data_IF_130309722365
#
_entry.id   IF_130309722365
#
_cell.length_a   1.000
_cell.length_b   1.000
_cell.length_c   1.000
_cell.angle_alpha   90.00
_cell.angle_beta   90.00
_cell.angle_gamma   90.00
#
_symmetry.space_group_name_H-M   'P 1'
#
loop_
_entity.id
_entity.type
_entity.pdbx_description
1 polymer ?
#
# COMPACT_ATOMS: atom_id res chain seq x y z
N UNK A 1 -0.60 -2.95 11.54
CA UNK A 1 -1.85 -1.94 11.45
C UNK A 1 -2.07 -2.18 9.93
N UNK A 2 -3.92 -2.35 9.88
CA UNK A 2 -4.39 -2.12 8.21
C UNK A 2 -5.50 -1.28 8.43
N UNK A 3 -4.91 0.02 7.80
CA UNK A 3 -5.63 1.23 7.54
C UNK A 3 -6.04 1.54 6.44
N UNK A 4 -7.48 2.15 6.24
CA UNK A 4 -7.47 2.37 4.46
C UNK A 4 -6.68 4.10 4.41
N UNK A 5 -5.94 3.96 3.18
CA UNK A 5 -5.51 4.54 2.44
C UNK A 5 -5.77 5.61 1.12
N UNK A 6 -5.33 6.69 1.70
CA UNK A 6 -5.81 8.19 0.52
C UNK A 6 -4.39 8.74 -0.07
N UNK A 7 -3.41 8.35 -1.40
CA UNK A 7 -2.47 8.72 -1.09
C UNK A 7 -2.58 9.43 -2.84
N UNK A 8 -1.90 10.52 -3.15
CA UNK A 8 -1.56 11.08 -4.59
C UNK A 8 -0.74 10.19 -5.48
N UNK A 9 -1.18 10.22 -6.76
CA UNK A 9 -0.77 9.39 -7.65
C UNK A 9 1.04 9.66 -8.31
N UNK A 10 1.53 9.51 -7.41
CA UNK A 10 3.14 10.22 -7.74
C UNK A 10 4.10 9.22 -7.61
N UNK A 11 4.97 9.54 -8.26
CA UNK A 11 6.47 8.37 -7.64
C UNK A 11 6.16 6.98 -7.96
N UNK A 12 6.69 5.94 -6.71
CA UNK A 12 6.43 4.47 -6.66
C UNK A 12 5.07 4.29 -5.97
N UNK A 13 4.25 5.78 -5.13
CA UNK A 13 2.93 5.21 -4.77
C UNK A 13 1.77 4.49 -5.57
N UNK A 14 1.91 4.41 -7.12
CA UNK A 14 0.78 3.54 -7.50
C UNK A 14 1.36 1.91 -7.22
N UNK A 15 2.48 1.93 -7.17
CA UNK A 15 3.00 0.32 -7.33
C UNK A 15 2.31 -0.63 -5.89
N UNK A 16 1.93 0.57 -5.08
CA UNK A 16 2.15 0.16 -3.59
C UNK A 16 0.47 -0.21 -3.45
N UNK A 17 -0.05 0.43 -4.02
CA UNK A 17 -1.74 0.72 -3.83
C UNK A 17 -2.16 0.41 -5.19
N UNK A 18 -3.35 -0.49 -5.43
CA UNK A 18 -4.10 -0.69 -6.09
C UNK A 18 -5.66 -0.24 -5.73
N UNK A 19 -5.81 0.87 -6.55
CA UNK A 19 -6.75 1.70 -6.56
C UNK A 19 -8.16 1.47 -6.50
N UNK A 20 -9.22 1.63 -5.70
CA UNK A 20 -10.19 1.26 -4.65
C UNK A 20 -10.17 -0.16 -4.63
N UNK A 21 -9.09 -0.83 -4.04
CA UNK A 21 -8.85 -2.36 -3.54
C UNK A 21 -8.18 -2.12 -2.11
N UNK A 22 -6.57 -1.66 -2.21
CA UNK A 22 -6.00 -1.38 -1.16
C UNK A 22 -5.72 0.03 -0.50
N UNK A 23 -6.66 1.00 -1.16
CA UNK A 23 -6.45 2.29 -1.15
C UNK A 23 -7.33 3.07 -2.43
N UNK A 24 -7.05 4.37 -1.76
CA UNK A 24 -7.77 5.39 -2.97
C UNK A 24 -6.46 5.90 -3.38
N UNK A 25 -6.57 6.19 -4.94
CA UNK A 25 -5.77 7.12 -5.52
C UNK A 25 -6.15 8.51 -6.14
N UNK A 26 -5.57 9.43 -5.66
CA UNK A 26 -6.06 11.01 -5.96
C UNK A 26 -5.10 11.57 -6.72
N UNK A 27 -5.80 12.86 -7.18
CA UNK A 27 -4.93 14.19 -7.65
C UNK A 27 -4.40 14.83 -6.64
N UNK A 28 -3.98 15.95 -6.51
CA UNK A 28 -3.61 16.74 -5.36
C UNK A 28 -4.06 17.61 -4.73
N UNK A 29 -5.13 17.78 -4.83
CA UNK A 29 -6.44 18.29 -4.61
C UNK A 29 -7.16 18.09 -3.28
N UNK A 30 -6.89 19.58 -2.36
CA UNK A 30 -7.17 19.24 -1.16
C UNK A 30 -8.66 18.94 -0.89
N UNK A 31 -9.71 19.35 -1.79
CA UNK A 31 -11.05 18.94 -1.93
C UNK A 31 -11.36 17.67 -2.10
N UNK A 32 -10.37 17.10 -2.85
CA UNK A 32 -10.84 15.69 -3.39
C UNK A 32 -10.36 14.57 -2.33
N UNK A 33 -9.31 15.50 -1.80
CA UNK A 33 -8.71 14.29 -0.52
C UNK A 33 -9.43 14.28 0.55
N UNK A 34 -10.33 15.90 0.99
CA UNK A 34 -11.65 15.79 2.03
C UNK A 34 -12.46 15.30 1.86
N UNK A 35 -12.87 14.84 0.43
CA UNK A 35 -13.79 14.09 0.42
C UNK A 35 -13.92 12.66 -0.03
N UNK A 36 -12.58 12.23 0.29
CA UNK A 36 -12.11 10.62 0.41
C UNK A 36 -11.98 10.28 1.89
N UNK A 37 -11.82 11.16 2.68
CA UNK A 37 -11.68 11.01 3.52
C UNK A 37 -12.83 10.93 4.57
N UNK A 38 -14.01 11.94 4.15
CA UNK A 38 -15.34 11.56 4.86
C UNK A 38 -16.01 10.46 3.98
N UNK A 39 -15.44 10.17 2.69
CA UNK A 39 -16.35 8.61 2.20
C UNK A 39 -15.53 7.62 3.40
N UNK A 40 -14.51 7.34 3.13
CA UNK A 40 -14.08 5.98 4.29
C UNK A 40 -14.57 6.37 5.74
N UNK A 41 -14.88 7.84 6.09
CA UNK A 41 -15.52 7.80 7.37
C UNK A 41 -17.12 7.23 7.89
N UNK A 42 -17.80 7.31 6.53
CA UNK A 42 -19.21 7.12 6.49
C UNK A 42 -19.17 5.63 5.47
N UNK A 43 -18.16 5.14 5.39
CA UNK A 43 -18.44 3.50 4.23
C UNK A 43 -17.22 2.91 5.09
N UNK A 44 -17.01 2.38 6.55
CA UNK A 44 -16.30 1.68 7.51
C UNK A 44 -16.36 0.30 7.10
N UNK A 45 -17.06 -0.28 6.26
CA UNK A 45 -16.57 -1.72 5.69
C UNK A 45 -16.18 -1.46 4.79
N UNK A 46 -15.87 -0.69 4.08
CA UNK A 46 -15.02 -0.50 3.08
C UNK A 46 -13.33 0.26 3.28
N UNK A 47 -13.69 0.74 4.61
CA UNK A 47 -12.20 1.04 5.22
C UNK A 47 -11.54 -0.04 5.56
N UNK A 48 -12.21 -0.81 6.42
CA UNK A 48 -11.77 -1.94 6.99
C UNK A 48 -11.71 -2.72 5.97
N UNK A 49 -12.01 -3.07 4.44
CA UNK A 49 -11.25 -4.39 3.51
C UNK A 49 -10.10 -3.73 3.13
N UNK A 50 -10.30 -2.33 2.67
CA UNK A 50 -9.08 -1.85 2.61
C UNK A 50 -7.78 -1.59 2.53
N UNK A 51 -8.06 -1.52 4.34
CA UNK A 51 -6.86 -1.41 5.10
C UNK A 51 -6.29 -3.10 5.50
N UNK A 52 -7.26 -3.90 5.41
CA UNK A 52 -6.60 -5.55 5.76
C UNK A 52 -6.33 -5.75 4.36
N UNK A 53 -6.93 -5.35 2.75
CA UNK A 53 -5.72 -5.69 1.97
C UNK A 53 -4.78 -4.49 1.43
N UNK A 54 -4.31 -3.57 2.32
CA UNK A 54 -2.80 -2.85 1.82
C UNK A 54 -2.31 -3.42 2.90
N UNK A 55 -2.95 -3.99 4.20
CA UNK A 55 -1.87 -5.17 5.29
C UNK A 55 -1.32 -6.34 4.06
N UNK A 56 -2.18 -6.85 4.05
CA UNK A 56 -1.91 -7.83 2.67
C UNK A 56 -0.80 -7.79 2.25
N UNK A 57 -0.75 -7.08 1.18
CA UNK A 57 0.04 -6.01 0.57
C UNK A 57 1.05 -6.14 0.84
N UNK A 58 1.27 -5.41 2.02
CA UNK A 58 2.53 -4.92 2.47
C UNK A 58 3.35 -6.17 3.24
N UNK A 59 2.43 -7.23 3.67
CA UNK A 59 3.48 -8.46 3.70
C UNK A 59 3.63 -9.26 2.61
N UNK A 60 2.75 -9.43 1.91
CA UNK A 60 3.41 -10.05 0.75
C UNK A 60 4.10 -9.73 -0.18
N UNK A 61 4.85 -8.21 -0.37
CA UNK A 61 5.90 -7.34 -1.58
C UNK A 61 6.53 -6.92 -0.59
N UNK A 62 6.05 -6.58 0.51
CA UNK A 62 7.42 -5.08 1.07
C UNK A 62 8.12 -5.65 2.81
N UNK A 63 8.16 -7.02 2.99
CA UNK A 63 8.58 -6.94 3.91
C UNK A 63 10.50 -6.60 3.57
N UNK A 64 10.87 -6.47 4.79
CA UNK A 64 12.39 -6.16 4.88
C UNK A 64 13.57 -7.93 4.52
N UNK A 65 12.75 -9.26 4.49
CA UNK A 65 13.42 -10.40 4.00
C UNK A 65 12.87 -10.45 2.84
N UNK A 66 12.18 -10.05 2.29
CA UNK A 66 12.26 -10.12 0.72
C UNK A 66 13.14 -8.59 0.02
N UNK A 67 13.30 -7.86 0.64
CA UNK A 67 13.77 -6.46 0.23
C UNK A 67 15.32 -6.64 0.52
N UNK A 68 15.82 -7.75 1.40
CA UNK A 68 17.08 -8.64 1.46
C UNK A 68 17.70 -9.54 0.72
N UNK A 69 16.65 -10.17 0.50
CA UNK A 69 16.85 -11.35 -0.12
C UNK A 69 17.51 -10.97 -1.70
N UNK A 70 16.34 -9.96 -2.63
CA UNK A 70 16.21 -9.18 -3.38
C UNK A 70 17.74 -8.62 -3.95
N UNK A 71 18.57 -8.24 -2.29
CA UNK A 71 19.40 -7.26 -3.01
C UNK A 71 20.67 -8.61 -2.82
N UNK A 72 20.71 -9.69 -1.80
CA UNK A 72 21.98 -10.37 -1.90
C UNK A 72 21.93 -11.08 -3.51
N UNK A 73 20.44 -11.42 -3.98
CA UNK A 73 20.58 -11.95 -5.38
C UNK A 73 21.34 -10.93 -6.48
N UNK A 74 20.88 -9.52 -6.57
CA UNK A 74 21.77 -8.80 -7.12
C UNK A 74 23.32 -9.03 -6.97
N UNK A 75 23.69 -9.36 -6.09
CA UNK A 75 25.10 -9.47 -5.50
C UNK A 75 25.74 -10.72 -5.80
N UNK A 76 24.94 -11.48 -6.08
CA UNK A 76 25.33 -12.67 -6.62
C UNK A 76 25.26 -13.90 -5.02
N UNK A 77 25.11 -13.20 -3.77
CA UNK A 77 25.07 -13.47 -2.68
C UNK A 77 24.36 -14.58 -2.53
N UNK A 78 23.82 -15.22 -3.30
CA UNK A 78 22.90 -16.79 -3.05
C UNK A 78 23.08 -17.52 -1.42
N UNK A 79 22.48 -16.96 -0.36
CA UNK A 79 22.50 -17.72 0.85
C UNK A 79 21.19 -18.40 1.04
N UNK A 80 20.93 -19.83 1.08
CA UNK A 80 20.28 -20.54 1.19
C UNK A 80 19.81 -20.57 2.64
N UNK A 81 18.55 -19.77 3.36
CA UNK A 81 18.17 -20.36 4.83
C UNK A 81 18.49 -18.84 5.62
N UNK A 82 17.84 -17.68 5.27
CA UNK A 82 17.06 -16.79 6.04
C UNK A 82 15.27 -17.49 5.92
#
# INVERSE_FOLDING_TARGET
MGKPIIATRVGGIPEAIEDGQSGILVGPSSVEIAEKIIYLLKNEREADMMGGNARKIAIDRFTWERSASKLLEIYGLNSPGL
#
